data_IF_513970289936
#
_entry.id   IF_513970289936
#
_cell.length_a   1.000
_cell.length_b   1.000
_cell.length_c   1.000
_cell.angle_alpha   90.00
_cell.angle_beta   90.00
_cell.angle_gamma   90.00
#
_symmetry.space_group_name_H-M   'P 1'
#
loop_
_entity.id
_entity.type
_entity.pdbx_description
1 polymer ?
#
# COMPACT_ATOMS: atom_id res chain seq x y z
N UNK A 1 24.06 8.95 7.23
CA UNK A 1 23.90 8.16 6.80
C UNK A 1 24.45 6.96 6.90
N UNK A 2 23.72 5.72 6.74
CA UNK A 2 24.46 4.64 7.02
C UNK A 2 24.87 4.10 5.98
N UNK A 3 26.19 3.56 5.58
CA UNK A 3 26.35 3.06 4.34
C UNK A 3 27.23 1.10 4.08
N UNK A 4 25.86 0.68 3.33
CA UNK A 4 25.58 -0.86 3.38
C UNK A 4 26.51 -0.94 1.79
N UNK A 5 27.75 -2.08 2.46
CA UNK A 5 28.07 -2.26 0.94
C UNK A 5 27.23 -3.58 0.54
N UNK A 6 26.18 -3.97 -0.48
CA UNK A 6 25.63 -5.88 -1.29
C UNK A 6 26.81 -5.83 -2.21
N UNK A 7 26.87 -7.01 -2.72
CA UNK A 7 27.22 -7.57 -3.47
C UNK A 7 25.68 -7.78 -4.22
N UNK A 8 24.90 -7.92 -5.20
CA UNK A 8 23.92 -8.22 -6.04
C UNK A 8 24.43 -9.19 -6.67
N UNK A 9 23.14 -9.73 -7.28
CA UNK A 9 23.39 -11.18 -8.69
C UNK A 9 23.06 -10.12 -9.59
N UNK A 10 24.29 -10.59 -11.03
CA UNK A 10 24.08 -10.05 -12.18
C UNK A 10 22.71 -9.54 -12.66
N UNK A 11 21.52 -9.65 -12.51
CA UNK A 11 20.30 -9.57 -12.87
C UNK A 11 20.34 -7.94 -12.68
N UNK A 12 20.05 -7.89 -11.10
CA UNK A 12 20.20 -6.46 -10.63
C UNK A 12 21.22 -5.59 -10.84
N UNK A 13 22.27 -6.09 -11.49
CA UNK A 13 23.57 -4.88 -11.55
C UNK A 13 23.07 -4.35 -12.40
N UNK A 14 22.91 -5.10 -13.79
CA UNK A 14 21.76 -4.99 -15.50
C UNK A 14 21.38 -3.79 -14.89
N UNK A 15 19.80 -4.52 -14.72
CA UNK A 15 18.95 -3.19 -13.96
C UNK A 15 19.30 -2.19 -13.56
N UNK A 16 19.90 -1.93 -12.11
CA UNK A 16 20.56 -0.69 -11.97
C UNK A 16 21.43 0.15 -13.26
N UNK A 17 21.95 -0.39 -13.78
CA UNK A 17 22.81 0.24 -14.72
C UNK A 17 22.12 0.80 -15.64
N UNK A 18 20.93 -0.06 -16.34
CA UNK A 18 19.99 0.16 -17.43
C UNK A 18 18.98 1.78 -16.58
N UNK A 19 18.85 1.39 -15.62
CA UNK A 19 17.81 2.76 -14.94
C UNK A 19 18.88 3.84 -14.61
N UNK A 20 19.78 3.76 -14.02
CA UNK A 20 21.04 4.87 -14.40
C UNK A 20 21.21 5.35 -15.36
N UNK A 21 21.14 4.54 -16.84
CA UNK A 21 22.09 4.98 -18.10
C UNK A 21 20.86 5.38 -18.99
N UNK A 22 19.54 5.04 -18.57
CA UNK A 22 18.23 5.90 -18.89
C UNK A 22 18.14 7.26 -18.49
N UNK A 23 18.75 7.88 -17.70
CA UNK A 23 18.67 9.31 -16.77
C UNK A 23 17.74 9.15 -15.92
N UNK A 24 16.93 8.35 -15.61
CA UNK A 24 15.95 8.57 -14.32
C UNK A 24 16.70 8.22 -12.83
N UNK A 25 17.55 7.61 -12.56
CA UNK A 25 18.18 8.00 -11.61
C UNK A 25 20.13 8.44 -11.45
N UNK A 26 20.22 9.25 -10.61
CA UNK A 26 21.95 9.67 -10.44
C UNK A 26 23.19 9.11 -10.62
N UNK A 27 22.72 7.61 -9.36
CA UNK A 27 23.14 6.50 -8.67
C UNK A 27 22.66 5.45 -8.46
N UNK A 28 23.56 4.15 -8.16
CA UNK A 28 22.85 3.12 -7.67
C UNK A 28 22.22 3.10 -6.53
N UNK A 29 22.81 3.69 -5.27
CA UNK A 29 22.45 4.08 -3.84
C UNK A 29 20.74 4.87 -4.39
N UNK A 30 20.65 5.64 -5.15
CA UNK A 30 18.83 6.11 -5.44
C UNK A 30 18.07 5.24 -6.23
N UNK A 31 18.69 4.38 -6.97
CA UNK A 31 17.76 3.54 -7.53
C UNK A 31 17.51 2.45 -6.49
N UNK A 32 18.37 1.95 -5.87
CA UNK A 32 17.81 1.19 -4.29
C UNK A 32 16.81 1.86 -3.04
N UNK A 33 17.79 2.98 -3.21
CA UNK A 33 17.05 3.75 -1.77
C UNK A 33 15.51 3.87 -2.51
N UNK A 34 14.83 4.27 -3.64
CA UNK A 34 13.59 3.92 -4.45
C UNK A 34 12.76 2.93 -4.28
N UNK A 35 13.71 1.91 -4.17
CA UNK A 35 12.98 0.76 -4.44
C UNK A 35 12.77 -0.17 -3.13
N UNK A 36 13.56 0.31 -2.37
CA UNK A 36 12.97 0.35 -0.77
C UNK A 36 11.92 0.98 -0.39
N UNK A 37 12.19 2.12 -0.49
CA UNK A 37 10.73 2.60 -0.21
C UNK A 37 9.78 2.62 -0.59
N UNK A 38 9.61 2.05 -1.98
CA UNK A 38 8.53 1.22 -2.49
C UNK A 38 8.35 -0.08 -2.04
N UNK A 39 8.97 -0.84 -1.63
CA UNK A 39 8.69 -1.96 -0.61
C UNK A 39 7.98 -1.87 0.74
N UNK A 40 8.40 -0.61 1.37
CA UNK A 40 8.37 -0.19 2.74
C UNK A 40 6.74 0.47 2.55
N UNK A 41 6.45 1.09 1.24
CA UNK A 41 5.05 1.17 1.16
C UNK A 41 4.05 0.28 0.62
N UNK A 42 4.52 -0.64 -0.06
CA UNK A 42 3.73 -1.82 -0.20
C UNK A 42 3.81 -3.06 1.17
N UNK A 43 4.45 -2.70 1.72
CA UNK A 43 4.37 -3.46 3.08
C UNK A 43 3.52 -3.21 3.79
N UNK A 44 3.89 -1.33 4.36
CA UNK A 44 2.12 -0.75 5.05
C UNK A 44 1.37 -0.90 4.49
N UNK A 45 0.90 -0.61 3.21
CA UNK A 45 -0.61 -1.17 2.62
C UNK A 45 -0.93 -2.72 2.55
N UNK A 46 -0.02 -3.45 2.67
CA UNK A 46 -0.55 -4.95 2.51
C UNK A 46 -0.70 -5.10 4.13
N UNK A 47 0.20 -4.74 5.11
CA UNK A 47 -0.46 -5.01 7.05
C UNK A 47 -1.76 -4.03 7.24
N UNK A 48 -2.05 -2.68 6.64
CA UNK A 48 -3.58 -2.28 6.94
C UNK A 48 -4.52 -2.71 6.18
N UNK A 49 -4.32 -3.24 4.90
CA UNK A 49 -5.76 -4.14 4.78
C UNK A 49 -5.53 -5.78 5.10
N UNK A 50 -4.77 -6.41 5.52
CA UNK A 50 -4.49 -7.53 6.63
C UNK A 50 -5.23 -7.07 7.98
N UNK A 51 -5.11 -6.04 8.57
CA UNK A 51 -5.49 -5.91 9.70
C UNK A 51 -7.31 -4.94 9.68
N UNK A 52 -7.51 -4.85 8.46
CA UNK A 52 -8.81 -4.71 8.86
C UNK A 52 -9.75 -5.45 8.13
N UNK A 53 -8.49 -6.58 7.35
CA UNK A 53 -9.69 -7.76 7.17
C UNK A 53 -9.71 -8.98 8.74
N UNK A 54 -9.14 -8.68 9.24
CA UNK A 54 -9.12 -9.69 10.96
C UNK A 54 -9.82 -8.68 11.98
N UNK A 55 -10.35 -7.41 11.50
CA UNK A 55 -11.48 -6.80 12.17
C UNK A 55 -12.70 -7.12 11.49
N UNK A 56 -12.72 -7.12 10.33
CA UNK A 56 -14.30 -7.47 9.18
C UNK A 56 -14.68 -8.95 9.26
N UNK A 57 -13.47 -10.21 9.64
CA UNK A 57 -13.90 -10.91 10.29
C UNK A 57 -14.52 -11.10 11.70
N UNK A 58 -13.55 -10.80 12.61
CA UNK A 58 -14.05 -10.37 14.23
C UNK A 58 -15.46 -9.87 14.16
N UNK A 59 -15.60 -8.93 13.50
CA UNK A 59 -16.77 -8.37 13.99
C UNK A 59 -18.23 -9.08 13.33
N UNK A 60 -17.72 -10.29 12.68
CA UNK A 60 -18.90 -11.16 12.56
C UNK A 60 -19.60 -10.82 10.66
N UNK A 61 -20.18 -11.99 10.57
CA UNK A 61 -20.77 -11.54 8.71
C UNK A 61 -21.96 -10.80 8.93
N UNK A 62 -22.36 -9.56 8.76
CA UNK A 62 -23.95 -8.99 8.43
C UNK A 62 -24.72 -9.68 7.26
N UNK A 63 -25.71 -10.25 7.51
CA UNK A 63 -26.61 -10.70 6.68
C UNK A 63 -27.47 -9.42 6.01
N UNK A 64 -26.48 -8.00 6.35
CA UNK A 64 -27.86 -7.32 6.16
C UNK A 64 -27.70 -7.36 4.10
N UNK A 65 -28.78 -7.40 3.50
CA UNK A 65 -28.48 -6.93 1.85
C UNK A 65 -28.28 -6.01 1.81
N UNK A 66 -27.78 -5.36 0.55
CA UNK A 66 -27.64 -4.47 0.14
C UNK A 66 -28.81 -3.02 -0.04
N UNK A 67 -30.02 -3.42 -0.67
CA UNK A 67 -30.93 -2.54 -0.55
C UNK A 67 -31.50 -2.25 0.99
N UNK A 68 -31.38 -3.05 1.97
CA UNK A 68 -31.48 -2.51 3.16
C UNK A 68 -30.75 -1.69 3.61
N UNK A 69 -29.07 -2.21 3.64
CA UNK A 69 -27.99 -1.10 4.05
C UNK A 69 -28.57 0.33 3.44
N UNK A 70 -28.75 0.70 2.37
CA UNK A 70 -28.65 1.92 1.59
C UNK A 70 -29.83 2.65 1.95
N UNK A 71 -31.02 1.65 2.51
CA UNK A 71 -32.28 2.30 3.18
C UNK A 71 -31.82 3.23 4.45
N UNK A 72 -31.11 2.26 5.28
CA UNK A 72 -30.56 3.06 6.34
C UNK A 72 -29.84 3.87 6.49
N UNK A 73 -28.40 3.67 5.70
CA UNK A 73 -27.74 5.15 5.80
C UNK A 73 -28.34 5.95 4.75
N UNK A 74 -29.46 6.14 4.03
CA UNK A 74 -30.59 7.03 3.78
C UNK A 74 -31.23 7.96 4.89
N UNK A 75 -31.78 7.03 5.40
CA UNK A 75 -32.41 7.51 6.94
C UNK A 75 -31.83 7.91 7.56
N UNK A 76 -30.62 7.69 8.28
CA UNK A 76 -29.60 8.36 9.00
C UNK A 76 -29.20 9.33 8.52
N UNK A 77 -28.75 9.97 7.50
CA UNK A 77 -28.11 11.17 7.01
C UNK A 77 -29.44 11.86 6.91
N UNK A 78 -30.68 11.63 6.60
CA UNK A 78 -32.03 12.68 6.03
C UNK A 78 -32.07 13.13 7.47
N UNK A 79 -31.86 12.33 8.98
CA UNK A 79 -31.81 12.80 10.43
C UNK A 79 -30.83 13.59 10.66
N UNK A 80 -29.69 13.58 10.25
CA UNK A 80 -28.16 14.73 10.73
C UNK A 80 -28.58 15.92 9.51
N UNK A 81 -29.56 15.61 8.78
CA UNK A 81 -29.61 16.64 7.57
C UNK A 81 -30.62 18.29 8.32
N UNK A 82 -30.92 17.73 9.55
CA UNK A 82 -32.69 18.54 10.05
C UNK A 82 -31.65 18.94 11.59
N UNK A 83 -30.25 19.06 11.81
CA UNK A 83 -29.74 20.02 12.68
C UNK A 83 -29.06 21.36 12.27
#
# INVERSE_FOLDING_TARGET
MANTSLTLGKHWELFIKEEVKSGRYASASEVVRDALRTLEAKKNYQQTVREHLIEAEKSGFSELDRDSLLKEIKQTLQRNDKL
#
